data_IF_475258687755
#
_entry.id   IF_475258687755
#
_cell.length_a   1.000
_cell.length_b   1.000
_cell.length_c   1.000
_cell.angle_alpha   90.00
_cell.angle_beta   90.00
_cell.angle_gamma   90.00
#
_symmetry.space_group_name_H-M   'P 1'
#
loop_
_entity.id
_entity.type
_entity.pdbx_description
1 polymer ?
#
# COMPACT_ATOMS: atom_id res chain seq x y z
N UNK A 1 5.60 -18.49 -1.71
CA UNK A 1 6.71 -20.11 -1.04
C UNK A 1 6.10 -21.03 -1.23
N UNK A 2 6.52 -22.32 -1.69
CA UNK A 2 6.24 -23.52 -2.25
C UNK A 2 5.40 -24.26 -0.94
N UNK A 3 4.30 -25.26 -1.52
CA UNK A 3 3.61 -26.29 -0.45
C UNK A 3 4.82 -27.29 -0.07
N UNK A 4 5.87 -27.76 -0.70
CA UNK A 4 6.88 -28.14 -0.47
C UNK A 4 7.83 -27.43 1.11
N UNK A 5 8.06 -26.50 0.63
CA UNK A 5 8.83 -25.46 1.39
C UNK A 5 8.26 -25.51 2.94
N UNK A 6 6.96 -25.13 2.82
CA UNK A 6 6.03 -24.81 3.92
C UNK A 6 6.09 -26.40 4.63
N UNK A 7 5.91 -26.99 4.14
CA UNK A 7 5.50 -28.42 4.88
C UNK A 7 7.06 -29.07 5.51
N UNK A 8 7.93 -28.83 5.03
CA UNK A 8 9.39 -28.54 5.75
C UNK A 8 9.77 -28.19 6.93
N UNK A 9 8.95 -26.85 7.13
CA UNK A 9 9.36 -26.05 8.17
C UNK A 9 7.97 -26.22 9.17
N UNK A 10 6.59 -26.72 8.94
CA UNK A 10 5.94 -27.20 9.89
C UNK A 10 5.45 -28.42 8.97
N UNK A 11 5.74 -29.48 9.52
CA UNK A 11 5.27 -31.08 9.21
C UNK A 11 4.24 -31.67 9.20
N UNK A 12 3.28 -30.60 10.20
CA UNK A 12 2.09 -30.83 10.30
C UNK A 12 0.99 -29.79 9.97
N UNK A 13 1.38 -28.95 8.82
CA UNK A 13 0.46 -28.43 8.13
C UNK A 13 -0.84 -28.48 7.62
N UNK A 14 -2.02 -28.14 7.84
CA UNK A 14 -2.86 -28.79 7.09
C UNK A 14 -3.12 -27.84 6.01
N UNK A 15 -3.45 -28.25 4.82
CA UNK A 15 -3.58 -27.82 3.88
C UNK A 15 -4.77 -27.58 2.86
N UNK A 16 -5.63 -26.69 2.87
CA UNK A 16 -6.82 -26.39 2.63
C UNK A 16 -6.77 -25.69 0.66
N UNK A 17 -7.94 -26.23 0.23
CA UNK A 17 -8.02 -25.72 -0.77
C UNK A 17 -8.83 -23.78 -1.06
N UNK A 18 -8.68 -23.09 -1.90
CA UNK A 18 -8.66 -21.83 -1.65
C UNK A 18 -10.20 -21.61 -2.41
N UNK A 19 -10.59 -20.82 -1.98
CA UNK A 19 -12.66 -20.87 -2.10
C UNK A 19 -12.56 -19.06 -2.89
N UNK A 20 -11.88 -19.10 -4.13
CA UNK A 20 -12.03 -17.78 -4.94
C UNK A 20 -13.12 -17.13 -5.37
N UNK A 21 -14.39 -18.52 -4.97
CA UNK A 21 -15.57 -17.35 -5.50
C UNK A 21 -15.54 -16.69 -4.37
N UNK A 22 -15.45 -17.00 -3.25
CA UNK A 22 -15.86 -16.42 -1.99
C UNK A 22 -15.18 -15.08 -1.52
N UNK A 23 -14.11 -15.27 -2.27
CA UNK A 23 -12.99 -14.75 -2.10
C UNK A 23 -13.13 -12.86 -2.55
N UNK A 24 -13.61 -13.18 -4.16
CA UNK A 24 -14.51 -12.51 -5.04
C UNK A 24 -15.50 -11.64 -4.65
N UNK A 25 -16.18 -12.45 -3.91
CA UNK A 25 -18.05 -12.13 -3.61
C UNK A 25 -17.63 -10.91 -2.18
N UNK A 26 -16.84 -11.85 -1.15
CA UNK A 26 -16.46 -10.69 -0.08
C UNK A 26 -15.53 -9.52 -0.89
N UNK A 27 -14.54 -9.19 -1.69
CA UNK A 27 -14.18 -8.34 -2.18
C UNK A 27 -15.23 -7.68 -3.34
N UNK A 28 -16.11 -7.89 -3.20
CA UNK A 28 -17.30 -6.90 -4.46
C UNK A 28 -17.97 -6.39 -3.41
N UNK A 29 -17.95 -7.08 -1.97
CA UNK A 29 -19.23 -7.04 -0.41
C UNK A 29 -18.53 -5.39 -0.04
N UNK A 30 -16.85 -5.29 0.31
CA UNK A 30 -16.17 -4.67 0.68
C UNK A 30 -16.07 -3.25 -0.23
N UNK A 31 -15.84 -3.69 -1.75
CA UNK A 31 -15.85 -2.62 -2.53
C UNK A 31 -17.16 -1.38 -2.67
N UNK A 32 -17.97 -2.46 -2.48
CA UNK A 32 -19.59 -1.97 -2.70
C UNK A 32 -20.02 -0.46 -1.25
N UNK A 33 -18.90 -1.31 -0.04
CA UNK A 33 -19.13 -0.27 1.16
C UNK A 33 -18.39 1.00 1.07
N UNK A 34 -17.19 0.69 0.24
CA UNK A 34 -16.32 2.09 -0.17
C UNK A 34 -17.59 2.98 -1.76
N UNK A 35 -17.95 2.10 -2.38
CA UNK A 35 -18.90 3.48 -3.48
C UNK A 35 -19.79 4.16 -2.29
N UNK A 36 -20.28 4.16 -1.34
CA UNK A 36 -21.01 4.69 -0.53
C UNK A 36 -20.16 6.18 -0.21
N UNK A 37 -18.72 5.94 -0.29
CA UNK A 37 -17.94 7.59 -0.06
C UNK A 37 -17.31 8.48 -0.92
N UNK A 38 -17.16 7.38 -2.13
CA UNK A 38 -16.32 8.07 -3.16
C UNK A 38 -16.91 7.02 -4.40
N UNK A 39 -17.31 7.62 -6.26
CA UNK A 39 -17.10 7.34 -7.14
C UNK A 39 -15.94 6.88 -8.12
N UNK A 40 -15.13 7.18 -7.06
CA UNK A 40 -13.42 7.14 -8.00
C UNK A 40 -12.80 6.13 -6.76
N UNK A 41 -13.27 4.75 -7.36
CA UNK A 41 -12.37 3.45 -6.79
C UNK A 41 -11.41 2.94 -8.31
N UNK A 42 -10.05 2.28 -7.27
CA UNK A 42 -9.44 2.05 -8.23
C UNK A 42 -9.21 0.61 -7.62
N UNK A 43 -9.29 -0.57 -8.23
CA UNK A 43 -9.27 -1.76 -7.53
C UNK A 43 -7.57 -2.00 -7.51
N UNK A 44 -6.62 -2.66 -6.73
CA UNK A 44 -5.37 -3.09 -6.70
C UNK A 44 -5.62 -4.68 -6.42
N UNK A 45 -5.55 -5.12 -7.37
CA UNK A 45 -6.12 -6.63 -6.73
C UNK A 45 -7.54 -7.16 -6.27
N UNK A 46 -7.24 -7.96 -5.23
CA UNK A 46 -8.36 -8.43 -5.17
C UNK A 46 -8.89 -8.17 -3.69
N UNK A 47 -8.10 -7.84 -2.92
CA UNK A 47 -7.94 -7.31 -1.57
C UNK A 47 -7.63 -5.74 -1.48
N UNK A 48 -7.12 -5.03 -2.31
CA UNK A 48 -7.00 -3.73 -2.45
C UNK A 48 -7.48 -2.80 -2.91
N UNK A 49 -8.18 -1.69 -2.57
CA UNK A 49 -8.34 -0.57 -3.38
C UNK A 49 -7.80 0.90 -2.97
N UNK A 50 -7.57 1.88 -4.23
CA UNK A 50 -8.15 3.17 -4.33
C UNK A 50 -8.60 3.55 -3.90
N UNK A 51 -9.09 4.95 -3.14
CA UNK A 51 -9.95 5.46 -3.38
C UNK A 51 -9.84 7.11 -3.09
N UNK A 52 -10.22 7.89 -4.40
CA UNK A 52 -9.61 9.31 -4.71
C UNK A 52 -11.21 9.54 -3.29
N UNK A 53 -10.43 10.35 -2.43
CA UNK A 53 -11.73 11.11 -1.36
C UNK A 53 -11.42 12.30 -1.57
N UNK A 54 -10.76 12.91 -2.30
CA UNK A 54 -10.02 14.39 -2.49
C UNK A 54 -11.37 15.58 -2.24
N UNK A 55 -12.50 15.48 -3.30
CA UNK A 55 -13.41 16.29 -3.41
C UNK A 55 -14.71 15.56 -2.21
N UNK A 56 -14.48 14.24 -1.72
CA UNK A 56 -16.00 13.88 -0.54
C UNK A 56 -15.56 13.55 0.34
N UNK A 57 -14.61 13.67 1.30
CA UNK A 57 -13.99 13.34 2.59
C UNK A 57 -14.86 14.15 3.39
N UNK A 58 -15.31 15.22 3.26
CA UNK A 58 -15.93 16.58 4.05
C UNK A 58 -17.51 16.08 4.33
N UNK A 59 -17.85 15.34 3.24
CA UNK A 59 -19.53 14.70 3.74
C UNK A 59 -19.31 13.65 4.34
N UNK A 60 -18.45 12.66 5.02
CA UNK A 60 -18.57 12.15 5.79
C UNK A 60 -17.77 12.21 7.28
N UNK A 61 -17.14 13.31 7.30
CA UNK A 61 -16.40 13.51 8.54
C UNK A 61 -15.58 14.71 8.83
N UNK A 62 -15.08 15.05 9.79
CA UNK A 62 -14.22 16.11 10.39
C UNK A 62 -13.04 16.36 9.75
N UNK A 63 -12.35 14.90 9.67
CA UNK A 63 -10.72 14.64 9.03
C UNK A 63 -10.99 13.76 8.14
N UNK A 64 -9.32 13.26 7.46
CA UNK A 64 -9.89 12.41 6.17
C UNK A 64 -9.69 11.22 7.13
N UNK A 65 -8.37 11.15 8.45
CA UNK A 65 -8.53 9.74 9.25
C UNK A 65 -9.25 9.46 9.66
N UNK A 66 -10.40 10.49 10.20
CA UNK A 66 -11.59 9.92 10.84
C UNK A 66 -12.55 9.62 9.85
N UNK A 67 -13.02 9.91 8.52
CA UNK A 67 -13.46 9.17 7.63
C UNK A 67 -12.68 7.73 7.12
N UNK A 68 -11.50 7.74 7.32
CA UNK A 68 -10.74 6.34 7.05
C UNK A 68 -11.02 5.77 8.25
N UNK A 69 -11.25 5.84 9.42
CA UNK A 69 -11.72 5.17 10.63
C UNK A 69 -13.20 4.79 10.14
N UNK A 70 -14.11 5.42 9.84
CA UNK A 70 -15.51 5.25 9.98
C UNK A 70 -15.68 3.92 8.43
N UNK A 71 -15.07 4.40 7.70
CA UNK A 71 -15.07 3.40 6.04
C UNK A 71 -14.25 1.61 6.82
N UNK A 72 -12.85 1.80 7.65
CA UNK A 72 -12.91 0.33 8.19
C UNK A 72 -13.81 -0.03 9.25
N UNK A 73 -14.59 0.85 10.30
CA UNK A 73 -15.22 -0.11 10.83
C UNK A 73 -16.93 -0.46 10.95
N UNK A 74 -17.08 0.35 9.24
CA UNK A 74 -18.35 -0.18 8.08
C UNK A 74 -18.16 -1.78 7.26
N UNK A 75 -16.94 -1.60 7.23
CA UNK A 75 -15.95 -2.84 6.88
C UNK A 75 -16.37 -4.18 7.59
N UNK A 76 -15.95 -3.65 8.62
CA UNK A 76 -15.57 -4.75 10.12
C UNK A 76 -17.27 -4.85 9.96
N UNK A 77 -18.04 -4.21 10.63
CA UNK A 77 -19.20 -4.34 10.85
C UNK A 77 -20.06 -5.08 9.70
N UNK A 78 -20.06 -4.74 8.83
CA UNK A 78 -21.12 -5.62 7.70
C UNK A 78 -20.48 -6.75 7.18
N UNK A 79 -19.28 -6.89 6.91
CA UNK A 79 -18.50 -8.23 6.29
C UNK A 79 -17.63 -8.81 7.23
N UNK A 80 -17.45 -8.71 8.62
CA UNK A 80 -16.40 -9.33 9.83
C UNK A 80 -15.52 -9.29 9.46
N UNK A 81 -14.41 -8.46 7.94
CA UNK A 81 -13.32 -8.68 8.01
C UNK A 81 -12.94 -7.34 8.07
N UNK A 82 -11.45 -7.09 8.49
CA UNK A 82 -10.78 -5.74 8.81
C UNK A 82 -9.83 -5.37 8.15
N UNK A 83 -10.05 -4.11 7.83
CA UNK A 83 -8.79 -3.29 7.08
C UNK A 83 -7.84 -3.00 6.65
N UNK A 84 -6.56 -2.05 6.97
CA UNK A 84 -5.63 -1.26 6.83
C UNK A 84 -6.15 0.07 6.39
N UNK A 85 -5.95 0.88 6.68
CA UNK A 85 -6.01 2.11 5.78
C UNK A 85 -5.34 3.06 6.05
N UNK A 86 -3.85 3.03 4.49
CA UNK A 86 -3.46 4.75 4.81
C UNK A 86 -4.35 5.63 4.08
N UNK A 87 -3.98 6.67 4.65
CA UNK A 87 -4.76 7.90 4.02
C UNK A 87 -3.07 8.58 3.70
N UNK A 88 -2.88 9.20 2.59
CA UNK A 88 -2.09 10.25 1.89
C UNK A 88 -2.66 11.16 1.05
N UNK A 89 -1.41 11.68 0.69
CA UNK A 89 -1.85 12.80 -0.23
C UNK A 89 -1.17 12.23 -2.16
N UNK A 90 -1.01 10.99 -1.89
CA UNK A 90 -0.45 10.30 -3.01
C UNK A 90 -0.84 8.61 -2.92
N UNK A 91 -1.01 7.97 -4.26
CA UNK A 91 -1.62 6.35 -4.25
C UNK A 91 -0.20 5.53 -3.49
N UNK A 92 1.00 5.60 -3.68
CA UNK A 92 1.93 5.34 -3.34
C UNK A 92 2.31 5.30 -1.68
N UNK A 93 1.95 6.25 -0.73
CA UNK A 93 2.34 6.72 -0.08
C UNK A 93 0.65 6.29 0.89
N UNK A 94 -0.21 6.30 -0.03
CA UNK A 94 -1.77 5.37 0.71
C UNK A 94 -1.12 3.56 1.04
N UNK A 95 -1.00 3.23 -0.09
CA UNK A 95 -0.49 1.95 -0.05
C UNK A 95 0.54 1.32 0.89
N UNK A 96 1.56 2.62 1.44
CA UNK A 96 2.71 2.43 2.17
C UNK A 96 1.81 2.27 3.67
N UNK A 97 1.05 3.14 3.56
CA UNK A 97 0.60 3.77 5.16
C UNK A 97 -0.69 2.67 5.61
N UNK A 98 -0.99 1.68 4.51
CA UNK A 98 -1.85 0.76 5.17
C UNK A 98 -0.99 -0.64 5.43
N UNK A 99 -0.28 -1.01 5.24
CA UNK A 99 0.70 -1.49 5.67
C UNK A 99 1.50 -1.51 6.42
N UNK A 100 1.48 0.15 6.87
CA UNK A 100 2.66 0.04 8.06
C UNK A 100 2.52 -0.02 9.50
N UNK A 101 0.99 0.06 9.95
CA UNK A 101 0.73 -0.59 11.26
C UNK A 101 -0.46 -1.79 10.84
N UNK A 102 -0.59 -2.42 9.97
CA UNK A 102 -1.61 -3.95 10.18
C UNK A 102 -1.75 -4.99 11.12
N UNK A 103 -2.77 -5.39 11.90
CA UNK A 103 -3.75 -5.17 11.41
C UNK A 103 -4.98 -4.16 11.88
N UNK A 104 -5.61 -3.94 11.05
CA UNK A 104 -7.16 -3.54 11.23
C UNK A 104 -6.78 -1.65 12.23
N UNK A 105 -6.16 -1.27 11.52
CA UNK A 105 -5.72 0.49 11.91
C UNK A 105 -5.90 1.40 10.81
N UNK A 106 -5.53 2.60 11.30
CA UNK A 106 -5.71 3.83 10.32
C UNK A 106 -4.11 4.56 10.29
N UNK A 107 -3.32 4.41 9.37
CA UNK A 107 -2.08 5.15 9.03
C UNK A 107 -2.05 6.90 8.00
N UNK A 108 -1.68 7.86 8.73
CA UNK A 108 -1.71 9.13 8.24
C UNK A 108 -0.43 9.25 7.66
N UNK A 109 -0.02 9.48 6.23
CA UNK A 109 1.05 9.70 5.67
C UNK A 109 0.83 11.31 4.97
N UNK A 110 1.11 12.51 5.33
CA UNK A 110 0.86 13.69 5.08
C UNK A 110 1.80 14.49 4.39
N UNK A 111 2.24 15.82 3.69
CA UNK A 111 3.34 16.25 3.43
C UNK A 111 4.53 16.88 4.22
N UNK A 112 3.77 16.92 5.83
CA UNK A 112 4.25 17.36 7.08
C UNK A 112 5.06 16.25 7.31
N UNK A 113 4.74 14.85 7.72
CA UNK A 113 5.16 13.81 8.00
C UNK A 113 5.81 12.20 7.35
N UNK A 114 6.00 12.87 5.81
CA UNK A 114 6.49 11.68 5.10
C UNK A 114 7.65 11.12 5.74
N UNK A 115 8.57 12.64 5.35
CA UNK A 115 9.43 12.22 5.47
C UNK A 115 10.19 11.54 6.95
N UNK A 116 9.95 11.90 8.16
CA UNK A 116 9.90 11.14 9.15
C UNK A 116 9.32 9.65 9.07
N UNK A 117 8.22 9.44 8.60
CA UNK A 117 7.61 8.13 8.53
C UNK A 117 8.67 7.25 7.36
N UNK A 118 8.36 7.40 6.41
CA UNK A 118 8.70 6.80 5.01
C UNK A 118 10.08 6.62 4.75
N UNK A 119 10.72 7.97 4.85
CA UNK A 119 12.32 7.91 4.59
C UNK A 119 13.21 7.21 5.44
N UNK A 120 12.62 6.44 7.04
CA UNK A 120 13.80 5.45 7.45
C UNK A 120 13.05 4.07 7.51
N UNK A 121 12.20 4.14 6.08
CA UNK A 121 11.92 2.21 5.98
C UNK A 121 12.59 1.72 5.09
N UNK A 122 12.88 0.29 5.16
CA UNK A 122 13.65 -0.08 3.99
C UNK A 122 12.94 0.13 2.86
N UNK A 123 14.10 0.27 2.01
CA UNK A 123 14.04 0.52 0.26
C UNK A 123 12.66 -0.33 -0.20
N UNK A 124 12.56 -2.08 0.36
CA UNK A 124 11.49 -2.54 -0.60
C UNK A 124 10.62 -2.67 0.06
N UNK A 125 9.50 -1.48 0.89
CA UNK A 125 8.60 -1.30 1.25
C UNK A 125 7.89 -0.18 0.69
N UNK A 126 8.61 0.49 -0.40
CA UNK A 126 8.42 0.97 -1.48
C UNK A 126 7.58 0.38 -2.32
N UNK A 127 6.24 0.72 -3.25
CA UNK A 127 5.73 0.11 -4.19
C UNK A 127 6.33 -0.13 -5.66
N UNK A 128 6.44 -1.10 -6.18
CA UNK A 128 7.09 -1.80 -6.91
C UNK A 128 8.80 -1.51 -6.92
N UNK A 129 9.35 -2.02 -5.81
CA UNK A 129 10.69 -2.34 -5.28
C UNK A 129 10.49 -3.81 -5.03
N UNK A 130 10.28 -4.52 -6.00
CA UNK A 130 10.71 -6.20 -5.34
C UNK A 130 12.18 -6.61 -6.12
N UNK A 131 12.22 -8.17 -5.40
CA UNK A 131 13.66 -8.36 -5.12
C UNK A 131 15.04 -8.12 -5.51
N UNK A 132 14.66 -8.07 -7.08
CA UNK A 132 15.62 -7.41 -8.12
C UNK A 132 16.17 -6.45 -7.85
N UNK A 133 14.76 -5.52 -7.61
CA UNK A 133 15.18 -3.96 -7.65
C UNK A 133 16.09 -3.58 -6.35
N UNK A 134 15.67 -4.32 -5.52
CA UNK A 134 16.07 -4.28 -3.86
C UNK A 134 17.95 -4.54 -4.43
N UNK A 135 18.05 -5.44 -4.74
CA UNK A 135 19.37 -5.55 -4.59
C UNK A 135 20.12 -4.97 -5.50
N UNK A 136 19.57 -4.46 -7.41
CA UNK A 136 20.41 -3.32 -7.69
C UNK A 136 20.62 -1.91 -7.00
N UNK A 137 19.67 -1.98 -5.90
CA UNK A 137 20.03 -0.58 -5.05
C UNK A 137 20.76 -0.47 -3.62
N UNK A 138 20.61 -1.55 -3.86
CA UNK A 138 21.49 -1.85 -2.42
C UNK A 138 23.40 -1.87 -3.32
N UNK A 139 23.65 -2.17 -4.43
CA UNK A 139 24.28 -1.77 -5.08
C UNK A 139 24.84 -0.54 -5.21
N UNK A 140 24.06 0.25 -5.11
CA UNK A 140 24.08 1.80 -5.14
C UNK A 140 24.29 2.57 -4.03
N UNK A 141 24.25 1.67 -2.84
CA UNK A 141 24.39 1.73 -1.65
C UNK A 141 23.09 2.38 -0.67
N UNK A 142 21.70 2.09 -1.55
CA UNK A 142 20.58 2.56 -1.59
C UNK A 142 19.93 1.26 -0.73
N UNK A 143 19.42 1.69 0.77
CA UNK A 143 19.23 0.56 1.73
C UNK A 143 17.44 1.10 1.66
N UNK A 144 17.43 2.44 2.53
CA UNK A 144 15.74 2.62 3.05
C UNK A 144 15.33 4.02 1.63
N UNK A 145 13.93 4.59 1.87
CA UNK A 145 13.52 5.12 0.92
C UNK A 145 14.09 6.47 0.86
N UNK A 146 14.55 7.17 1.87
CA UNK A 146 15.36 8.50 2.29
C UNK A 146 16.77 8.61 1.19
N UNK A 147 17.59 7.36 1.23
CA UNK A 147 18.65 7.11 0.73
C UNK A 147 17.92 7.17 -1.24
N UNK A 148 17.21 6.56 -1.47
CA UNK A 148 16.82 6.86 -2.57
C UNK A 148 16.36 7.98 -3.17
N UNK A 149 15.06 8.47 -2.09
CA UNK A 149 15.00 10.02 -2.57
C UNK A 149 16.05 11.08 -3.07
N UNK A 150 16.99 11.16 -2.07
CA UNK A 150 18.42 11.77 -2.56
C UNK A 150 19.13 10.98 -3.48
N UNK A 151 18.93 9.78 -4.16
CA UNK A 151 19.90 9.36 -5.45
C UNK A 151 19.52 10.43 -6.03
N UNK A 152 20.85 10.56 -7.59
CA UNK A 152 19.96 11.12 -9.00
C UNK A 152 19.80 10.13 -9.30
N UNK A 153 18.98 10.68 -10.49
CA UNK A 153 17.78 10.12 -11.54
C UNK A 153 18.88 9.20 -12.54
N UNK A 154 19.85 9.95 -12.81
CA UNK A 154 20.85 9.45 -14.15
C UNK A 154 21.42 8.29 -13.03
N UNK A 155 22.20 7.77 -12.02
CA UNK A 155 22.23 7.09 -11.68
C UNK A 155 21.06 5.86 -11.04
N UNK A 156 20.06 5.83 -11.14
CA UNK A 156 18.91 5.32 -10.63
C UNK A 156 18.60 4.61 -12.37
N UNK A 157 18.50 5.64 -12.92
CA UNK A 157 18.47 5.11 -14.65
C UNK A 157 19.30 4.40 -15.02
N UNK A 158 20.19 4.56 -14.95
CA UNK A 158 21.73 3.39 -15.29
C UNK A 158 21.59 2.27 -14.47
N UNK A 159 21.13 1.92 -13.34
CA UNK A 159 20.83 0.82 -12.39
C UNK A 159 19.58 0.31 -12.82
N UNK A 160 18.46 0.83 -13.13
CA UNK A 160 16.64 0.09 -13.43
C UNK A 160 16.34 0.59 -14.50
N UNK A 161 16.58 1.43 -15.52
CA UNK A 161 16.45 1.83 -16.56
C UNK A 161 15.20 2.79 -16.06
N UNK A 162 14.12 2.77 -16.82
CA UNK A 162 12.78 3.88 -16.89
C UNK A 162 12.95 3.83 -15.53
N UNK A 163 12.20 2.89 -14.85
CA UNK A 163 11.56 2.38 -13.20
C UNK A 163 12.73 2.94 -12.13
N UNK A 164 13.61 3.31 -12.66
CA UNK A 164 14.93 4.12 -11.48
C UNK A 164 14.13 5.21 -11.19
N UNK A 165 14.33 6.41 -12.09
CA UNK A 165 14.00 7.67 -11.46
C UNK A 165 12.96 8.12 -10.82
N UNK A 166 11.19 7.33 -11.66
CA UNK A 166 9.97 6.60 -11.18
C UNK A 166 9.81 6.28 -9.29
N UNK A 167 10.66 5.52 -9.14
CA UNK A 167 11.42 5.02 -8.17
C UNK A 167 11.91 6.21 -7.11
N UNK A 168 12.70 6.78 -7.76
CA UNK A 168 12.87 8.55 -7.18
C UNK A 168 11.90 9.71 -6.85
N UNK A 169 11.18 9.51 -7.75
CA UNK A 169 10.24 10.26 -7.66
C UNK A 169 9.13 9.64 -6.19
N UNK A 170 8.80 8.90 -6.87
CA UNK A 170 7.67 7.82 -5.18
C UNK A 170 8.37 8.70 -4.00
N UNK A 171 9.87 7.70 -3.77
CA UNK A 171 10.35 8.55 -2.11
C UNK A 171 10.57 9.37 -2.01
N UNK A 172 10.12 10.90 -3.17
CA UNK A 172 10.31 12.26 -2.77
C UNK A 172 8.64 12.70 -2.66
N UNK A 173 7.97 11.92 -2.77
CA UNK A 173 6.26 12.11 -3.06
C UNK A 173 5.83 12.69 -4.14
N UNK A 174 6.36 12.04 -5.12
CA UNK A 174 5.90 13.45 -6.29
C UNK A 174 5.21 12.13 -7.39
N UNK A 175 5.11 11.21 -7.14
CA UNK A 175 4.00 10.41 -7.72
C UNK A 175 2.32 11.10 -7.88
N UNK A 176 1.91 11.30 -9.25
CA UNK A 176 0.95 12.18 -9.79
C UNK A 176 -0.28 11.34 -10.56
N UNK A 177 0.12 10.27 -10.89
CA UNK A 177 -1.06 9.06 -11.68
C UNK A 177 -2.18 9.27 -11.00
N UNK A 178 -3.31 9.22 -12.24
CA UNK A 178 -4.81 9.39 -11.71
C UNK A 178 -5.29 8.73 -11.00
#
# INVERSE_FOLDING_TARGET
ETVWSALRKCPGLKLLPPHHGQYREMSRAVNAIYARYTDRIEPFGIDESWLDMTQTWRLFGSSPAGVADAVRRAVKAETGLTISVGVSFNKVFAKLGSDYKKPDAVTVIDTENFRRIVWPLPVNTLLYVGRSAQNTLAGLGVRNIGQLAAAKDEDLRAALGKLGPELGAYARGEENSP
#
